data_IF_200486622565
#
_entry.id   IF_200486622565
#
_cell.length_a   1.000
_cell.length_b   1.000
_cell.length_c   1.000
_cell.angle_alpha   90.00
_cell.angle_beta   90.00
_cell.angle_gamma   90.00
#
_symmetry.space_group_name_H-M   'P 1'
#
loop_
_entity.id
_entity.type
_entity.pdbx_description
1 polymer ?
#
# COMPACT_ATOMS: atom_id res chain seq x y z
N UNK A 1 10.92 12.23 19.26
CA UNK A 1 10.21 10.88 17.88
C UNK A 1 8.98 10.94 17.17
N UNK A 2 9.12 10.97 16.23
CA UNK A 2 7.96 11.02 15.26
C UNK A 2 7.58 10.39 15.32
N UNK A 3 6.29 9.86 16.22
CA UNK A 3 5.29 8.72 16.04
C UNK A 3 5.32 8.27 15.02
N UNK A 4 5.46 6.80 14.81
CA UNK A 4 4.94 6.13 13.43
C UNK A 4 3.39 6.16 13.24
N UNK A 5 2.72 6.64 12.18
CA UNK A 5 0.96 6.64 12.04
C UNK A 5 0.61 5.77 11.51
N UNK A 6 -0.52 4.43 12.05
CA UNK A 6 -0.77 3.69 11.24
C UNK A 6 -2.47 3.91 10.44
N UNK A 7 -2.45 3.87 9.32
CA UNK A 7 -3.83 4.01 8.40
C UNK A 7 -4.17 2.49 8.09
N UNK A 8 -5.20 2.24 8.24
CA UNK A 8 -6.07 1.36 7.35
C UNK A 8 -7.34 1.60 6.91
N UNK A 9 -8.20 0.18 6.06
CA UNK A 9 -9.32 0.46 5.53
C UNK A 9 -9.59 1.74 4.52
N UNK A 10 -8.17 2.51 3.72
CA UNK A 10 -8.61 3.42 2.80
C UNK A 10 -9.65 2.87 1.88
N UNK A 11 -9.57 1.43 1.57
CA UNK A 11 -10.57 0.59 1.35
C UNK A 11 -11.48 0.09 2.00
N UNK A 12 -12.52 0.27 2.19
CA UNK A 12 -13.21 -0.48 3.25
C UNK A 12 -13.75 -1.62 3.13
N UNK A 13 -13.23 -2.25 2.04
CA UNK A 13 -13.90 -3.97 2.23
C UNK A 13 -12.32 -4.29 2.68
N UNK A 14 -10.76 -4.25 2.83
CA UNK A 14 -9.78 -3.93 2.65
C UNK A 14 -9.49 -4.02 4.65
N UNK A 15 -10.56 -4.92 5.13
CA UNK A 15 -10.98 -4.84 6.76
C UNK A 15 -9.58 -5.88 7.62
N UNK A 16 -8.91 -6.57 7.03
CA UNK A 16 -8.06 -7.60 7.62
C UNK A 16 -7.09 -6.79 8.52
N UNK A 17 -6.45 -6.49 8.01
CA UNK A 17 -5.31 -5.28 8.83
C UNK A 17 -6.28 -4.33 9.85
N UNK A 18 -7.42 -3.58 9.57
CA UNK A 18 -8.29 -2.74 10.55
C UNK A 18 -8.26 -3.85 12.00
N UNK A 19 -8.45 -4.84 11.82
CA UNK A 19 -8.71 -6.17 12.69
C UNK A 19 -7.39 -6.30 13.40
N UNK A 20 -6.43 -6.68 12.66
CA UNK A 20 -4.91 -6.77 13.21
C UNK A 20 -4.97 -5.62 13.84
N UNK A 21 -4.72 -4.70 13.56
CA UNK A 21 -4.17 -3.92 14.60
C UNK A 21 -5.21 -3.24 15.40
N UNK A 22 -6.49 -3.48 15.96
CA UNK A 22 -7.13 -3.00 16.75
C UNK A 22 -6.75 -4.72 17.67
N UNK A 23 -6.76 -5.66 17.29
CA UNK A 23 -6.27 -6.80 18.63
C UNK A 23 -4.97 -6.48 19.19
N UNK A 24 -3.99 -5.43 18.77
CA UNK A 24 -2.88 -5.22 19.66
C UNK A 24 -3.01 -3.88 20.61
N UNK A 25 -4.02 -3.22 20.52
CA UNK A 25 -4.84 -1.74 21.34
C UNK A 25 -3.75 -0.39 20.87
N UNK A 26 -2.99 -0.92 19.90
CA UNK A 26 -2.33 0.42 18.58
C UNK A 26 -3.19 0.98 18.12
N UNK A 27 -2.79 2.57 19.01
CA UNK A 27 -3.80 3.25 17.93
C UNK A 27 -3.58 3.42 16.24
N UNK A 28 -5.24 3.69 15.80
CA UNK A 28 -5.02 3.36 14.21
C UNK A 28 -6.15 4.50 13.67
N UNK A 29 -5.58 5.08 12.72
CA UNK A 29 -6.84 5.65 11.71
C UNK A 29 -7.27 4.72 10.60
N UNK A 30 -8.71 4.90 11.12
CA UNK A 30 -9.24 4.00 10.06
C UNK A 30 -9.76 5.40 9.25
N UNK A 31 -9.34 4.95 7.72
CA UNK A 31 -9.32 5.79 6.40
C UNK A 31 -10.85 6.23 5.77
N UNK A 32 -11.30 4.72 5.73
CA UNK A 32 -12.62 5.11 4.80
C UNK A 32 -13.74 4.73 6.15
N UNK A 33 -13.85 5.27 6.75
CA UNK A 33 -15.00 4.74 7.84
C UNK A 33 -16.35 4.21 7.55
N UNK A 34 -16.79 4.93 6.70
CA UNK A 34 -18.16 4.93 5.74
C UNK A 34 -17.97 3.79 4.74
N UNK A 35 -16.64 3.38 4.29
CA UNK A 35 -16.81 2.40 3.30
C UNK A 35 -16.92 1.13 3.77
N UNK A 36 -15.98 1.01 4.99
CA UNK A 36 -15.96 0.23 5.99
C UNK A 36 -16.85 -0.21 6.78
N UNK A 37 -18.05 0.31 7.19
CA UNK A 37 -19.13 0.11 7.57
C UNK A 37 -19.88 -0.75 7.07
N UNK A 38 -19.85 -0.39 5.34
CA UNK A 38 -20.90 -1.20 4.41
C UNK A 38 -20.14 -2.33 3.83
N UNK A 39 -18.93 -2.64 4.08
CA UNK A 39 -17.95 -3.39 3.50
C UNK A 39 -17.61 -3.29 2.06
N UNK A 40 -17.43 -1.74 1.37
CA UNK A 40 -17.34 -1.46 0.27
C UNK A 40 -16.16 -0.99 -0.13
N UNK A 41 -15.57 -1.24 -1.36
CA UNK A 41 -14.54 -0.12 -1.67
C UNK A 41 -14.52 1.04 -1.32
N UNK A 42 -15.08 2.04 -1.69
CA UNK A 42 -15.58 3.54 -1.50
C UNK A 42 -17.42 3.21 -1.85
N UNK A 43 -17.70 4.63 -1.05
CA UNK A 43 -19.28 4.97 -1.30
C UNK A 43 -19.02 5.71 -2.77
N UNK A 44 -18.64 6.87 -2.76
CA UNK A 44 -18.34 7.77 -4.10
C UNK A 44 -17.27 7.92 -4.83
N UNK A 45 -16.24 7.60 -4.62
CA UNK A 45 -15.03 7.39 -5.78
C UNK A 45 -13.64 6.87 -4.58
N UNK A 46 -12.87 6.21 -5.33
CA UNK A 46 -11.94 5.65 -4.86
C UNK A 46 -10.86 7.03 -3.80
N UNK A 47 -11.09 6.32 -2.34
CA UNK A 47 -9.89 7.04 -1.77
C UNK A 47 -8.75 7.17 -1.52
N UNK A 48 -7.66 6.16 -2.26
CA UNK A 48 -6.24 7.00 -2.57
C UNK A 48 -6.28 6.60 -4.25
N UNK A 49 -7.19 7.39 -5.02
CA UNK A 49 -7.51 7.85 -6.23
C UNK A 49 -7.60 9.81 -5.78
N UNK A 50 -8.13 10.18 -5.03
CA UNK A 50 -8.63 11.27 -5.10
C UNK A 50 -7.55 12.38 -3.96
N UNK A 51 -6.20 12.18 -3.13
CA UNK A 51 -6.09 12.72 -2.72
C UNK A 51 -5.19 14.22 -3.22
N UNK A 52 -5.43 15.08 -2.96
CA UNK A 52 -5.20 16.23 -3.53
C UNK A 52 -5.92 16.66 -4.74
N UNK A 53 -6.92 15.91 -5.42
CA UNK A 53 -8.14 16.08 -6.34
C UNK A 53 -8.93 17.25 -5.75
N UNK A 54 -9.78 17.84 -6.72
CA UNK A 54 -10.98 18.43 -6.76
C UNK A 54 -11.84 17.66 -7.19
N UNK A 55 -13.24 17.62 -6.08
CA UNK A 55 -14.37 17.23 -6.66
C UNK A 55 -15.45 16.98 -5.74
N UNK A 56 -16.75 16.15 -5.77
CA UNK A 56 -17.97 16.07 -4.67
C UNK A 56 -17.61 14.62 -4.51
N UNK A 57 -18.41 14.88 -2.69
CA UNK A 57 -18.84 13.27 -2.73
C UNK A 57 -18.07 13.06 -1.59
N UNK A 58 -18.25 12.00 -0.51
CA UNK A 58 -17.79 11.66 0.78
C UNK A 58 -15.92 11.48 0.78
N UNK A 59 -15.28 10.83 -0.27
CA UNK A 59 -14.35 9.98 -0.34
C UNK A 59 -13.30 11.64 -0.42
N UNK A 60 -13.57 12.80 -1.27
CA UNK A 60 -12.99 13.69 -1.60
C UNK A 60 -13.15 14.80 -0.18
N UNK A 61 -14.20 14.80 0.61
CA UNK A 61 -13.92 15.29 1.68
C UNK A 61 -13.10 14.47 2.98
N UNK A 62 -13.26 13.25 2.79
CA UNK A 62 -12.51 12.37 3.38
C UNK A 62 -10.95 13.07 3.62
N UNK A 63 -10.65 13.11 1.97
CA UNK A 63 -9.18 12.79 1.73
C UNK A 63 -8.71 14.21 2.56
N UNK A 64 -9.20 15.40 2.48
CA UNK A 64 -8.96 16.46 2.71
C UNK A 64 -8.93 16.35 4.52
N UNK A 65 -9.78 16.01 5.04
CA UNK A 65 -10.15 15.73 6.57
C UNK A 65 -8.79 14.67 7.05
N UNK A 66 -8.38 13.49 6.35
CA UNK A 66 -7.44 12.90 7.08
C UNK A 66 -6.05 13.26 6.52
N UNK A 67 -6.30 14.24 5.51
CA UNK A 67 -4.50 14.84 5.27
C UNK A 67 -4.51 16.05 6.55
N UNK A 68 -5.66 16.88 7.45
CA UNK A 68 -5.40 17.42 8.28
C UNK A 68 -5.45 16.99 9.92
N UNK A 69 -6.04 15.57 9.95
CA UNK A 69 -5.86 14.81 11.07
C UNK A 69 -4.42 14.00 11.16
N UNK A 70 -3.75 13.53 10.18
CA UNK A 70 -2.31 12.76 9.82
C UNK A 70 -0.86 14.06 10.17
N UNK A 71 0.22 13.89 10.95
CA UNK A 71 1.62 14.37 11.36
C UNK A 71 2.41 14.69 9.55
N UNK A 72 2.21 15.59 9.22
CA UNK A 72 2.86 15.41 7.87
C UNK A 72 4.41 15.18 7.83
N UNK A 73 5.03 15.67 9.22
CA UNK A 73 6.49 15.10 9.17
C UNK A 73 6.78 13.62 9.72
N UNK A 74 5.65 12.76 10.26
CA UNK A 74 5.74 11.67 10.78
C UNK A 74 4.97 10.84 9.70
N UNK A 75 5.95 9.81 9.40
CA UNK A 75 6.00 8.44 8.47
C UNK A 75 4.27 7.63 8.67
N UNK A 76 3.86 7.48 8.05
CA UNK A 76 2.85 6.43 7.68
C UNK A 76 3.04 5.37 6.90
N UNK A 77 2.29 4.19 7.78
CA UNK A 77 2.00 2.58 7.34
C UNK A 77 0.62 2.37 6.81
N UNK A 78 0.28 2.50 5.28
CA UNK A 78 -0.60 2.84 5.24
C UNK A 78 -0.79 1.06 4.51
N UNK A 79 -2.16 0.33 5.25
CA UNK A 79 -2.41 -1.01 5.22
C UNK A 79 -3.49 -1.29 4.18
N UNK A 80 -3.22 -1.85 3.30
CA UNK A 80 -4.09 -2.55 2.28
C UNK A 80 -3.90 -4.27 2.25
N UNK A 81 -5.27 -4.81 1.19
CA UNK A 81 -5.04 -5.77 0.79
C UNK A 81 -5.51 -5.98 -0.94
N UNK A 82 -5.23 -7.50 -1.35
CA UNK A 82 -5.18 -7.43 -2.64
C UNK A 82 -5.97 -8.71 -2.81
N UNK A 83 -7.19 -8.56 -4.17
CA UNK A 83 -7.70 -9.49 -4.85
C UNK A 83 -6.76 -10.50 -5.79
N UNK A 84 -5.70 -10.49 -6.22
CA UNK A 84 -4.99 -10.89 -6.79
C UNK A 84 -4.06 -11.69 -6.64
N UNK A 85 -3.29 -12.97 -6.67
CA UNK A 85 -2.90 -14.12 -6.23
C UNK A 85 -1.36 -13.83 -6.06
N UNK A 86 -0.72 -13.17 -5.36
CA UNK A 86 1.04 -12.48 -4.72
C UNK A 86 0.91 -12.56 -3.80
N UNK A 87 2.60 -12.16 -3.87
CA UNK A 87 3.04 -12.61 -2.18
C UNK A 87 3.10 -11.04 -1.72
N UNK A 88 3.02 -10.65 -0.32
CA UNK A 88 2.59 -9.70 0.41
C UNK A 88 4.22 -8.47 -0.10
N UNK A 89 3.71 -7.28 -0.81
CA UNK A 89 4.37 -6.13 -0.90
C UNK A 89 4.37 -5.14 -0.05
N UNK A 90 5.39 -3.98 -0.06
CA UNK A 90 5.38 -2.59 -0.03
C UNK A 90 5.38 -1.75 -0.83
N UNK A 91 4.62 -0.73 -0.76
CA UNK A 91 5.10 0.21 -1.86
C UNK A 91 5.57 1.20 -1.48
N UNK A 92 6.05 2.52 -2.31
CA UNK A 92 6.90 3.75 -1.68
C UNK A 92 6.86 4.53 -2.72
N UNK A 93 6.82 5.87 -2.96
CA UNK A 93 6.93 6.57 -3.75
C UNK A 93 7.78 7.78 -3.91
N UNK A 94 8.57 7.68 -2.79
CA UNK A 94 10.14 8.74 -2.55
C UNK A 94 11.33 7.69 -1.95
N UNK A 95 12.61 7.73 -3.04
CA UNK A 95 13.28 7.24 -2.49
C UNK A 95 13.76 7.31 -1.11
N UNK A 96 13.62 8.94 -0.31
CA UNK A 96 14.28 8.82 0.82
C UNK A 96 12.87 7.86 1.91
N UNK A 97 12.17 6.69 1.59
CA UNK A 97 11.51 5.88 2.38
C UNK A 97 11.70 4.81 2.45
N UNK A 98 12.71 4.50 1.46
CA UNK A 98 13.38 3.09 1.49
C UNK A 98 13.85 2.55 2.85
N UNK A 99 14.71 2.92 3.93
CA UNK A 99 14.96 2.30 4.91
C UNK A 99 13.27 2.23 5.77
N UNK A 100 12.44 2.78 5.67
CA UNK A 100 11.44 2.72 6.17
C UNK A 100 10.47 1.52 5.65
N UNK A 101 10.67 1.54 4.73
CA UNK A 101 10.01 0.75 3.58
C UNK A 101 10.65 -1.00 3.67
N UNK A 102 11.94 -0.78 4.01
CA UNK A 102 12.69 -2.05 4.74
C UNK A 102 12.49 -2.80 6.20
N UNK A 103 11.98 -1.58 7.12
CA UNK A 103 11.59 -1.50 8.35
C UNK A 103 10.07 -2.49 8.39
N UNK A 104 9.28 -2.36 7.18
CA UNK A 104 8.24 -3.38 7.65
C UNK A 104 8.46 -5.09 7.50
N UNK A 105 10.00 -5.31 7.19
CA UNK A 105 10.42 -6.64 7.19
C UNK A 105 9.57 -7.22 5.96
N UNK A 106 8.48 -6.58 4.82
CA UNK A 106 8.21 -7.33 3.44
C UNK A 106 9.55 -7.82 2.72
N UNK A 107 9.55 -8.76 1.91
CA UNK A 107 10.22 -9.11 1.26
C UNK A 107 10.40 -8.59 -0.39
N UNK A 108 9.15 -7.92 -0.97
CA UNK A 108 9.20 -7.65 -1.99
C UNK A 108 9.09 -6.05 -1.91
N UNK A 109 9.98 -5.21 -2.51
CA UNK A 109 9.28 -3.80 -2.10
C UNK A 109 9.49 -3.11 -3.70
N UNK A 110 8.59 -2.55 -3.56
CA UNK A 110 8.10 -1.94 -5.36
C UNK A 110 8.19 0.01 -4.73
N UNK A 111 9.38 0.21 -6.12
CA UNK A 111 9.46 1.66 -6.28
C UNK A 111 8.59 2.01 -7.01
N UNK A 112 7.52 3.03 -6.88
CA UNK A 112 6.86 3.09 -7.57
C UNK A 112 7.19 4.77 -8.23
N UNK A 113 8.03 4.70 -9.00
CA UNK A 113 8.40 6.18 -9.12
C UNK A 113 7.44 6.89 -10.56
N UNK A 114 7.28 6.24 -11.18
CA UNK A 114 5.92 6.61 -12.10
C UNK A 114 4.44 6.81 -11.34
N UNK A 115 3.79 7.74 -11.17
CA UNK A 115 3.04 8.29 -10.38
C UNK A 115 1.47 7.61 -11.64
N UNK A 116 0.86 6.33 -12.09
CA UNK A 116 -0.14 6.10 -12.36
C UNK A 116 -1.35 6.25 -11.67
N UNK A 117 -1.33 6.58 -10.34
CA UNK A 117 -2.73 7.58 -9.73
C UNK A 117 -2.22 8.75 -10.04
N UNK A 118 -2.03 9.80 -11.26
CA UNK A 118 -1.84 10.59 -10.71
C UNK A 118 -1.46 11.85 -9.87
N UNK A 119 -0.72 10.74 -8.89
CA UNK A 119 -0.19 11.59 -7.47
C UNK A 119 -0.76 11.43 -6.24
N UNK A 120 -1.82 10.90 -6.61
CA UNK A 120 -3.21 11.12 -5.86
C UNK A 120 -3.47 9.97 -4.25
N UNK A 121 -2.23 8.98 -4.62
CA UNK A 121 -2.57 7.78 -3.46
C UNK A 121 -1.73 9.12 -2.16
N UNK A 122 -2.85 8.02 -1.18
CA UNK A 122 -2.08 8.90 0.43
C UNK A 122 -0.56 9.03 0.81
N UNK A 123 0.01 7.76 0.38
CA UNK A 123 1.60 8.05 0.46
C UNK A 123 2.59 8.73 -0.72
N UNK A 124 1.44 9.75 -1.31
CA UNK A 124 1.95 10.79 -2.28
C UNK A 124 1.98 12.26 -1.70
N UNK A 125 1.33 12.11 -0.50
CA UNK A 125 1.14 13.61 0.35
C UNK A 125 1.90 13.91 1.55
N UNK A 126 1.65 12.43 2.06
CA UNK A 126 2.21 12.28 3.38
C UNK A 126 3.73 11.45 3.29
N UNK A 127 5.04 11.49 3.90
CA UNK A 127 5.69 10.21 3.86
C UNK A 127 5.56 8.94 4.37
N UNK A 128 5.69 8.18 3.63
CA UNK A 128 5.00 7.03 4.05
C UNK A 128 4.86 5.45 3.16
N UNK A 129 4.60 4.30 3.58
CA UNK A 129 4.53 2.71 2.45
C UNK A 129 3.56 2.79 2.93
N UNK A 130 3.16 2.35 1.32
CA UNK A 130 1.57 1.34 1.61
C UNK A 130 2.34 -0.09 1.64
N UNK A 131 1.35 -1.13 2.12
CA UNK A 131 1.42 -2.60 2.76
C UNK A 131 0.47 -3.45 2.04
N UNK A 132 0.90 -3.68 1.17
CA UNK A 132 -0.22 -4.88 0.76
C UNK A 132 0.00 -6.37 1.37
N UNK A 133 -0.34 -6.67 2.10
CA UNK A 133 -0.66 -7.62 3.62
C UNK A 133 -1.06 -9.18 2.71
N UNK A 134 -1.95 -9.71 1.75
CA UNK A 134 -2.48 -10.66 1.81
C UNK A 134 -3.97 -10.27 1.25
N UNK A 135 -4.51 -11.57 0.86
CA UNK A 135 -5.97 -11.45 0.02
C UNK A 135 -6.80 -10.79 1.57
N UNK A 136 -7.91 -9.90 1.26
CA UNK A 136 -9.14 -9.09 1.44
C UNK A 136 -9.30 -10.23 3.82
N UNK A 137 -9.14 -11.52 3.13
CA UNK A 137 -9.87 -11.86 4.18
C UNK A 137 -9.33 -13.08 5.14
N UNK A 138 -7.87 -12.99 4.64
CA UNK A 138 -7.04 -14.19 4.62
C UNK A 138 -6.62 -13.92 6.29
N UNK A 139 -6.28 -15.20 6.98
CA UNK A 139 -5.07 -15.25 8.11
C UNK A 139 -3.80 -14.70 7.57
N UNK A 140 -3.32 -14.90 6.53
CA UNK A 140 -2.01 -14.02 5.88
C UNK A 140 -1.79 -12.75 6.66
N UNK A 141 -3.12 -12.35 5.59
CA UNK A 141 -3.00 -10.72 5.82
C UNK A 141 -2.98 -10.53 7.28
N UNK A 142 -4.18 -10.93 8.15
CA UNK A 142 -4.07 -10.67 9.88
C UNK A 142 -2.50 -10.58 10.10
N UNK A 143 -1.70 -12.30 10.46
CA UNK A 143 0.17 -12.09 10.54
C UNK A 143 0.47 -11.21 10.00
N UNK A 144 0.56 -11.18 8.30
CA UNK A 144 1.45 -10.03 8.15
C UNK A 144 0.85 -8.79 8.60
N UNK A 145 0.06 -8.30 8.85
CA UNK A 145 -0.20 -7.22 9.38
C UNK A 145 0.45 -6.97 10.81
N UNK A 146 0.46 -8.17 11.52
CA UNK A 146 1.07 -8.20 12.98
C UNK A 146 2.83 -7.87 12.50
N UNK A 147 3.40 -8.88 12.10
CA UNK A 147 4.75 -8.70 11.68
C UNK A 147 4.79 -7.29 11.30
N UNK A 148 4.80 -6.84 10.36
CA UNK A 148 4.67 -5.12 10.04
C UNK A 148 4.64 -3.92 10.91
N UNK A 149 3.53 -4.27 11.90
CA UNK A 149 3.50 -3.36 13.04
C UNK A 149 4.56 -3.24 13.72
N UNK A 150 4.80 -5.06 14.40
CA UNK A 150 6.15 -5.54 14.66
C UNK A 150 7.35 -4.84 14.91
N UNK A 151 7.58 -5.22 13.44
CA UNK A 151 9.07 -4.33 12.85
C UNK A 151 9.19 -2.61 12.69
N UNK A 152 7.52 -2.02 12.28
CA UNK A 152 8.31 -0.72 12.34
C UNK A 152 8.18 -0.05 13.41
N UNK A 153 7.48 -0.56 14.70
CA UNK A 153 7.78 -0.38 16.27
C UNK A 153 8.63 -0.79 16.57
N UNK A 154 9.54 -1.62 16.22
CA UNK A 154 10.73 -1.95 16.80
C UNK A 154 11.86 -1.04 17.02
N UNK A 155 12.62 -0.59 17.99
CA UNK A 155 14.06 0.21 17.82
C UNK A 155 15.29 0.19 17.23
N UNK A 156 14.82 -1.88 17.10
CA UNK A 156 16.30 -2.22 16.27
C UNK A 156 15.71 -2.79 14.69
N UNK A 157 16.52 -2.45 13.33
CA UNK A 157 16.22 -2.47 12.41
C UNK A 157 17.12 -4.24 12.33
N UNK A 158 16.01 -4.78 11.33
CA UNK A 158 15.97 -6.13 11.27
C UNK A 158 16.99 -6.15 10.11
N UNK A 159 17.45 -7.60 9.96
CA UNK A 159 17.99 -7.87 8.87
C UNK A 159 17.98 -7.72 7.34
N UNK A 160 18.19 -6.87 6.51
CA UNK A 160 17.44 -6.54 5.15
C UNK A 160 17.91 -7.83 4.23
N UNK A 161 16.79 -8.56 3.71
CA UNK A 161 17.06 -9.20 3.06
C UNK A 161 15.94 -9.15 1.59
N UNK A 162 15.11 -7.91 1.61
CA UNK A 162 13.95 -7.05 0.47
C UNK A 162 14.83 -7.62 -0.69
N UNK A 163 13.81 -7.50 -2.04
CA UNK A 163 14.08 -7.07 -3.33
C UNK A 163 13.45 -5.59 -3.74
N UNK A 164 14.15 -5.13 -4.43
CA UNK A 164 13.47 -3.49 -4.93
C UNK A 164 13.44 -4.02 -6.19
N UNK A 165 11.86 -3.55 -6.96
CA UNK A 165 11.11 -3.70 -7.71
C UNK A 165 10.98 -2.06 -8.22
N UNK A 166 11.90 -1.61 -9.40
CA UNK A 166 11.35 -0.21 -9.67
C UNK A 166 10.56 -0.39 -11.36
N UNK A 167 9.40 0.09 -10.91
CA UNK A 167 7.89 -0.07 -11.48
C UNK A 167 8.22 1.19 -13.22
N UNK A 168 8.61 1.04 -14.19
CA UNK A 168 8.58 1.52 -15.16
C UNK A 168 7.18 1.73 -16.52
N UNK A 169 6.32 0.54 -16.63
CA UNK A 169 5.13 0.95 -17.28
C UNK A 169 4.06 0.47 -16.71
N UNK A 170 3.10 0.25 -17.88
CA UNK A 170 1.86 -0.90 -17.81
C UNK A 170 2.15 -2.14 -18.78
N UNK A 171 1.27 -3.56 -18.17
CA UNK A 171 0.87 -4.40 -18.91
C UNK A 171 -0.37 -3.64 -19.83
N UNK A 172 -0.16 -3.71 -20.88
CA UNK A 172 -1.66 -3.54 -21.78
C UNK A 172 -1.97 -4.75 -22.23
N UNK A 173 -1.60 -5.88 -22.59
CA UNK A 173 -1.69 -7.21 -23.49
C UNK A 173 -2.61 -7.92 -22.34
N UNK A 174 -3.53 -9.15 -22.79
CA UNK A 174 -4.34 -9.94 -21.87
C UNK A 174 -2.69 -11.54 -21.82
N UNK A 175 -2.95 -11.67 -20.59
CA UNK A 175 -1.93 -12.73 -20.62
C UNK A 175 -2.21 -13.97 -19.22
N UNK A 176 -1.47 -14.37 -19.34
CA UNK A 176 -1.31 -15.17 -17.61
C UNK A 176 0.10 -14.29 -17.10
N UNK A 177 0.31 -13.94 -16.25
CA UNK A 177 1.07 -13.24 -15.14
C UNK A 177 0.99 -13.60 -14.03
N UNK A 178 2.57 -13.95 -13.28
CA UNK A 178 2.75 -14.28 -12.14
C UNK A 178 3.44 -13.20 -11.38
N UNK A 179 2.97 -12.44 -10.42
CA UNK A 179 3.55 -11.39 -9.85
C UNK A 179 4.96 -11.56 -9.25
N UNK A 180 5.87 -10.94 -9.57
CA UNK A 180 7.25 -11.33 -9.08
C UNK A 180 8.01 -12.04 -9.96
N UNK A 181 7.61 -12.75 -10.84
CA UNK A 181 8.17 -13.83 -11.59
C UNK A 181 8.93 -13.15 -12.89
N UNK A 182 9.95 -13.37 -13.15
CA UNK A 182 10.52 -12.57 -14.73
C UNK A 182 9.84 -12.90 -15.99
N UNK A 183 9.20 -12.61 -16.68
CA UNK A 183 8.12 -12.67 -17.47
C UNK A 183 9.01 -12.81 -18.85
N UNK A 184 9.28 -13.48 -19.74
CA UNK A 184 9.95 -13.40 -21.33
C UNK A 184 11.60 -13.17 -21.48
N UNK A 185 12.33 -12.81 -20.07
CA UNK A 185 13.45 -12.34 -19.98
C UNK A 185 13.62 -10.50 -19.91
N UNK A 186 12.30 -10.04 -19.93
CA UNK A 186 12.49 -8.55 -20.27
C UNK A 186 11.39 -7.90 -18.61
N UNK A 187 10.19 -8.32 -18.20
CA UNK A 187 10.05 -7.24 -16.76
C UNK A 187 9.36 -8.21 -15.92
N UNK A 188 9.22 -7.93 -14.78
CA UNK A 188 8.89 -8.49 -13.59
C UNK A 188 7.31 -8.26 -13.57
N UNK A 189 6.06 -8.81 -13.55
CA UNK A 189 4.56 -8.14 -13.49
C UNK A 189 4.19 -7.71 -12.22
N UNK A 190 3.48 -7.14 -12.00
CA UNK A 190 3.71 -6.54 -10.51
C UNK A 190 1.83 -5.99 -10.34
N UNK A 191 1.30 -6.32 -9.58
CA UNK A 191 -0.58 -6.01 -9.49
C UNK A 191 -1.24 -6.75 -10.45
N UNK A 192 -0.80 -7.78 -11.43
CA UNK A 192 -0.82 -8.39 -12.31
C UNK A 192 -2.19 -9.17 -12.15
N UNK A 193 -3.37 -9.59 -12.77
CA UNK A 193 -4.75 -9.71 -12.05
C UNK A 193 -5.38 -9.13 -11.19
N UNK A 194 -4.89 -8.01 -10.94
CA UNK A 194 -5.98 -7.11 -10.48
C UNK A 194 -6.49 -6.38 -11.04
N UNK A 195 -7.94 -5.91 -10.60
CA UNK A 195 -9.05 -5.88 -11.42
C UNK A 195 -9.56 -4.38 -11.40
N UNK A 196 -8.33 -3.49 -10.50
CA UNK A 196 -9.26 -1.75 -9.90
C UNK A 196 -8.47 -1.09 -11.35
N UNK A 197 -7.87 -1.87 -12.43
CA UNK A 197 -7.11 -0.44 -13.15
C UNK A 197 -7.54 -0.94 -14.70
N UNK A 198 -7.20 -0.29 -15.75
CA UNK A 198 -8.07 -0.25 -17.06
C UNK A 198 -6.67 -1.31 -18.23
N UNK A 199 -5.53 -1.85 -17.15
CA UNK A 199 -4.90 -2.78 -17.49
C UNK A 199 -4.33 -3.94 -17.13
N UNK A 200 -3.75 -4.86 -17.49
CA UNK A 200 -3.73 -6.11 -16.71
C UNK A 200 -2.45 -6.26 -15.76
N UNK A 201 -1.74 -5.26 -15.55
CA UNK A 201 -1.01 -5.14 -14.12
C UNK A 201 0.40 -4.18 -14.77
N UNK A 202 0.80 -4.05 -14.05
CA UNK A 202 2.61 -3.47 -14.04
C UNK A 202 3.72 -4.06 -14.44
N UNK A 203 4.95 -3.49 -15.25
CA UNK A 203 6.31 -3.85 -15.61
C UNK A 203 7.15 -3.21 -14.94
N UNK A 204 7.92 -4.00 -14.32
CA UNK A 204 8.95 -3.76 -12.97
C UNK A 204 10.03 -4.34 -13.81
N UNK A 205 11.36 -3.93 -13.19
CA UNK A 205 12.47 -3.88 -13.43
C UNK A 205 13.19 -4.62 -11.95
N UNK A 206 13.68 -5.47 -11.45
CA UNK A 206 14.73 -5.68 -9.63
C UNK A 206 15.90 -4.66 -9.75
N UNK A 207 15.93 -3.75 -8.98
CA UNK A 207 17.30 -2.68 -9.02
C UNK A 207 17.99 -3.18 -7.89
N UNK A 208 19.17 -2.56 -7.24
CA UNK A 208 19.90 -2.17 -6.48
C UNK A 208 19.66 -0.58 -5.97
N UNK A 209 19.03 0.05 -4.66
CA UNK A 209 18.59 0.64 -4.29
C UNK A 209 19.93 1.13 -3.22
N UNK A 210 20.74 1.72 -3.69
CA UNK A 210 21.95 2.21 -2.52
C UNK A 210 21.46 3.12 -1.34
#
# INVERSE_FOLDING_TARGET
>A
MNTIQIVTALHGNEYMPTLAVASTGISQIVGNPRALAIGKRFVDADLNGVFGAKGKGYEYKRSEDLLKLLNQEAPVVDFHTFSAESDPFAIFVDKAMLPFAKKTGIKKLIFMKKNFKNGRALINHIPGVSVEVGTHTSKEAFDTTLNVLSNVLAEEVQEDNSEVYEVFDIITEPGKYENFSLYNNDFYPVLAGSNPYDFYGLKAKKIELV
#
